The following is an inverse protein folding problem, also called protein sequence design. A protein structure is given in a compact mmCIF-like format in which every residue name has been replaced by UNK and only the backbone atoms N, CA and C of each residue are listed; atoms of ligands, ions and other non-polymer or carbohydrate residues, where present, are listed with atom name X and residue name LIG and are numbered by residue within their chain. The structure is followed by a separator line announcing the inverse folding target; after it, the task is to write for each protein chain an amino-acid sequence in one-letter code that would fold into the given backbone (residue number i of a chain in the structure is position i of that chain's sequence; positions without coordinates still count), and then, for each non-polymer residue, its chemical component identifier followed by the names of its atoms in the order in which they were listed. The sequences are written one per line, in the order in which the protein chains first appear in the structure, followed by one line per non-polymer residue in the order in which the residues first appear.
data_IF_489842365483
#
_entry.id   IF_489842365483
#
_cell.length_a   1.000
_cell.length_b   1.000
_cell.length_c   1.000
_cell.angle_alpha   90.00
_cell.angle_beta   90.00
_cell.angle_gamma   90.00
#
_symmetry.space_group_name_H-M   'P 1'
#
loop_
_entity.id
_entity.type
_entity.pdbx_description
1 polymer ?
#
# COMPACT_ATOMS: atom_id res chain seq x y z
N UNK A 1 -9.04 9.08 56.80
CA UNK A 1 -8.00 8.97 56.04
C UNK A 1 -8.89 9.44 54.46
N UNK A 2 -8.44 10.72 53.89
CA UNK A 2 -8.41 11.13 52.44
C UNK A 2 -7.85 10.16 51.48
N UNK A 3 -8.57 9.62 50.73
CA UNK A 3 -7.49 9.12 49.77
C UNK A 3 -7.31 10.11 48.54
N UNK A 4 -6.26 10.23 48.68
CA UNK A 4 -5.27 11.37 47.46
C UNK A 4 -5.50 10.71 46.14
N UNK A 5 -6.56 11.32 45.25
CA UNK A 5 -6.73 11.33 43.55
C UNK A 5 -5.40 11.18 43.00
N UNK A 6 -4.46 10.47 42.86
CA UNK A 6 -3.38 10.95 42.03
C UNK A 6 -4.14 10.78 40.69
N UNK A 7 -4.42 12.07 39.74
CA UNK A 7 -4.64 12.47 38.59
C UNK A 7 -2.96 12.36 37.89
N UNK A 8 -2.57 11.06 37.74
CA UNK A 8 -1.51 11.31 36.52
C UNK A 8 -2.01 12.18 35.09
N UNK A 9 -2.12 13.01 35.28
CA UNK A 9 -2.31 13.81 33.71
C UNK A 9 -0.76 13.63 33.42
N UNK A 10 -0.52 13.50 32.04
CA UNK A 10 0.55 13.68 31.04
C UNK A 10 0.89 14.76 31.12
N UNK A 11 2.05 15.50 31.50
CA UNK A 11 3.00 16.95 31.35
C UNK A 11 2.92 16.93 30.52
N UNK A 12 2.72 18.22 29.71
CA UNK A 12 2.33 19.00 28.02
C UNK A 12 3.80 19.22 27.73
N UNK A 13 4.89 18.90 28.53
CA UNK A 13 6.55 18.92 28.03
C UNK A 13 6.56 17.82 27.22
N UNK A 14 6.29 16.89 27.16
CA UNK A 14 6.73 15.57 26.84
C UNK A 14 6.17 15.05 25.12
N UNK A 15 5.02 16.00 25.08
CA UNK A 15 3.68 15.56 23.88
C UNK A 15 4.97 16.40 23.07
N UNK A 16 5.30 17.64 22.79
CA UNK A 16 5.62 18.48 22.22
C UNK A 16 6.85 17.95 21.47
N UNK A 17 7.97 16.96 22.07
CA UNK A 17 9.54 16.59 21.61
C UNK A 17 8.51 15.31 20.51
N UNK A 18 7.87 14.82 20.96
CA UNK A 18 7.08 13.67 20.12
C UNK A 18 6.72 14.17 18.61
N UNK A 19 5.88 15.03 18.65
CA UNK A 19 5.58 15.61 17.45
C UNK A 19 6.69 16.19 16.32
N UNK A 20 7.94 16.91 17.28
CA UNK A 20 8.61 17.65 16.65
C UNK A 20 9.68 16.18 15.93
N UNK A 21 10.53 15.67 16.75
CA UNK A 21 10.77 14.16 16.35
C UNK A 21 9.93 13.58 15.27
N UNK A 22 8.81 13.15 15.00
CA UNK A 22 7.72 12.93 14.25
C UNK A 22 7.82 14.05 12.60
N UNK A 23 7.69 14.60 12.67
CA UNK A 23 7.48 15.66 11.64
C UNK A 23 8.97 16.23 11.22
N UNK A 24 10.12 15.83 11.79
CA UNK A 24 11.23 15.84 11.49
C UNK A 24 11.54 14.33 10.70
N UNK A 25 11.15 13.38 11.29
CA UNK A 25 11.61 12.77 10.59
C UNK A 25 10.69 12.33 8.71
N UNK A 26 9.82 12.95 9.26
CA UNK A 26 8.76 12.78 7.62
C UNK A 26 8.97 13.90 6.77
N UNK A 27 10.10 14.77 7.42
CA UNK A 27 10.66 16.14 6.63
C UNK A 27 11.48 15.08 5.93
N UNK A 28 12.67 14.38 7.07
CA UNK A 28 13.59 13.74 6.14
C UNK A 28 13.47 12.59 5.27
N UNK A 29 12.11 11.89 5.64
CA UNK A 29 11.71 11.17 4.42
C UNK A 29 11.27 11.61 2.99
N UNK A 30 10.57 13.20 3.09
CA UNK A 30 10.50 13.76 2.54
C UNK A 30 11.35 14.23 1.44
N UNK A 31 12.93 14.99 2.36
CA UNK A 31 14.43 15.04 1.23
C UNK A 31 14.91 13.95 0.49
N UNK A 32 14.61 12.66 1.15
CA UNK A 32 15.06 11.35 0.28
C UNK A 32 14.75 10.95 -1.02
N UNK A 33 13.02 11.15 -0.76
CA UNK A 33 12.60 10.99 -1.92
C UNK A 33 12.88 11.92 -2.96
N UNK A 34 13.55 13.29 -3.00
CA UNK A 34 13.65 13.92 -4.18
C UNK A 34 14.92 13.32 -5.24
N UNK A 35 15.86 12.88 -4.52
CA UNK A 35 17.14 12.85 -5.31
C UNK A 35 17.22 11.02 -5.75
N UNK A 36 15.22 10.34 -5.19
CA UNK A 36 15.24 9.10 -5.80
C UNK A 36 15.03 8.98 -7.00
N UNK A 37 13.69 9.93 -7.09
CA UNK A 37 12.73 10.50 -8.42
C UNK A 37 13.83 11.25 -9.77
N UNK A 38 14.87 12.17 -8.81
CA UNK A 38 15.88 12.54 -9.98
C UNK A 38 16.57 11.66 -10.47
N UNK A 39 16.90 10.60 -9.91
CA UNK A 39 18.13 9.71 -10.38
C UNK A 39 17.28 8.20 -10.40
N UNK A 40 16.21 8.22 -10.30
CA UNK A 40 15.58 6.70 -10.65
C UNK A 40 15.61 6.07 -11.87
N UNK A 41 16.00 7.04 -12.97
CA UNK A 41 15.88 6.31 -14.29
C UNK A 41 17.23 6.08 -15.00
N UNK A 42 18.15 6.89 -14.14
CA UNK A 42 19.45 6.88 -14.95
C UNK A 42 20.41 5.12 -14.74
N UNK A 43 20.60 5.13 -15.76
CA UNK A 43 20.92 3.64 -15.91
C UNK A 43 22.68 3.58 -15.76
N UNK A 44 23.27 4.89 -15.74
CA UNK A 44 24.24 5.21 -15.98
C UNK A 44 25.26 4.98 -14.46
N UNK A 45 26.13 5.87 -14.43
CA UNK A 45 26.95 6.21 -13.04
C UNK A 45 26.91 6.88 -12.26
N UNK A 46 24.98 7.29 -12.26
CA UNK A 46 24.56 7.63 -11.54
C UNK A 46 23.35 6.92 -10.73
N UNK A 47 23.31 5.60 -10.98
CA UNK A 47 22.54 4.48 -10.28
C UNK A 47 22.61 3.83 -9.40
N UNK A 48 23.54 4.04 -8.39
CA UNK A 48 23.42 3.62 -6.74
C UNK A 48 23.66 5.37 -6.01
N UNK A 49 23.45 6.64 -6.65
CA UNK A 49 23.04 7.97 -6.08
C UNK A 49 21.49 7.35 -4.91
N UNK A 50 20.70 7.45 -5.29
CA UNK A 50 19.41 6.44 -5.05
C UNK A 50 19.36 5.78 -3.45
N UNK A 51 20.65 4.98 -3.56
CA UNK A 51 20.66 3.09 -2.96
C UNK A 51 20.86 4.59 -1.08
N UNK A 52 21.67 4.90 -1.32
CA UNK A 52 22.04 5.87 0.46
C UNK A 52 20.37 6.40 0.74
N UNK A 53 20.21 7.13 -0.09
CA UNK A 53 18.74 7.95 0.68
C UNK A 53 17.55 6.93 0.24
N UNK A 54 17.80 6.11 -0.28
CA UNK A 54 16.74 4.98 -0.04
C UNK A 54 16.94 4.22 1.64
N UNK A 55 17.92 3.98 1.73
CA UNK A 55 18.39 3.23 3.15
C UNK A 55 17.98 3.89 4.39
N UNK A 56 18.28 5.48 4.22
CA UNK A 56 18.61 6.64 4.91
C UNK A 56 16.66 6.52 5.06
N UNK A 57 16.00 7.03 3.91
CA UNK A 57 14.71 7.05 4.11
C UNK A 57 13.66 5.93 4.77
N UNK A 58 14.54 4.46 4.38
CA UNK A 58 14.13 3.54 5.73
C UNK A 58 14.05 3.24 6.57
N UNK A 59 15.39 3.89 7.25
CA UNK A 59 16.02 3.34 8.66
C UNK A 59 14.48 4.98 9.23
N UNK A 60 14.52 5.91 8.58
CA UNK A 60 13.63 6.83 9.60
C UNK A 60 12.31 6.73 9.40
N UNK A 61 11.79 5.64 8.19
CA UNK A 61 10.69 4.89 8.13
C UNK A 61 10.66 3.91 9.95
N UNK A 62 11.43 3.29 9.45
CA UNK A 62 11.44 2.22 10.55
C UNK A 62 11.65 2.65 11.50
N UNK A 63 12.00 4.09 12.33
CA UNK A 63 12.07 4.82 14.21
C UNK A 63 10.59 5.42 13.88
N UNK A 64 9.76 5.91 12.88
CA UNK A 64 8.29 6.17 13.09
C UNK A 64 7.73 4.94 13.45
N UNK A 65 7.99 3.63 12.69
CA UNK A 65 7.19 2.48 13.18
C UNK A 65 7.83 2.00 15.13
N UNK A 66 9.01 1.76 14.99
CA UNK A 66 8.99 2.16 16.36
C UNK A 66 8.66 2.85 17.10
N UNK A 67 8.65 4.06 17.18
CA UNK A 67 7.81 5.09 17.81
C UNK A 67 6.43 4.97 17.56
N UNK A 68 5.76 4.27 17.02
CA UNK A 68 4.22 4.51 16.26
C UNK A 68 3.35 4.33 18.06
N UNK A 69 3.49 3.51 18.16
CA UNK A 69 2.57 3.67 19.63
C UNK A 69 2.79 4.77 20.72
N UNK A 70 4.08 5.51 20.68
CA UNK A 70 3.92 6.95 21.48
C UNK A 70 3.26 8.25 20.43
N UNK A 71 3.56 8.19 19.17
CA UNK A 71 3.36 8.96 18.33
C UNK A 71 1.24 9.00 18.22
N UNK A 72 1.05 7.87 18.23
CA UNK A 72 -0.69 7.22 18.41
C UNK A 72 -0.71 7.95 20.12
N UNK A 73 0.02 7.88 20.85
CA UNK A 73 -0.31 7.79 21.96
C UNK A 73 -0.23 9.83 22.40
N UNK A 74 0.50 10.29 21.10
CA UNK A 74 0.49 11.87 21.64
C UNK A 74 -0.44 12.56 20.66
N UNK A 75 -0.46 11.86 19.47
CA UNK A 75 -2.00 12.32 18.72
C UNK A 75 -3.01 12.28 19.28
N UNK A 76 -3.10 11.20 19.79
CA UNK A 76 -4.78 10.91 20.38
C UNK A 76 -4.60 10.46 21.90
N UNK A 77 -4.17 11.46 22.70
CA UNK A 77 -3.22 10.76 24.20
C UNK A 77 -5.06 10.16 24.98
N UNK A 78 -4.91 9.13 25.92
CA UNK A 78 -5.48 8.26 26.62
C UNK A 78 -6.33 9.11 27.51
N UNK A 79 -7.20 9.94 27.60
CA UNK A 79 -7.74 10.44 28.87
C UNK A 79 -7.70 10.01 30.24
N UNK A 80 -7.72 8.45 30.05
CA UNK A 80 -7.50 7.94 31.24
C UNK A 80 -5.97 6.64 31.25
N UNK A 81 -5.40 6.64 32.12
CA UNK A 81 -4.11 5.45 31.82
C UNK A 81 -4.50 4.11 31.95
N UNK A 82 -5.81 3.75 32.30
CA UNK A 82 -6.10 2.18 32.57
C UNK A 82 -7.15 1.97 32.87
N UNK A 83 -8.41 1.71 31.87
CA UNK A 83 -9.65 1.03 31.59
C UNK A 83 -9.45 -0.43 32.52
N UNK A 84 -10.53 -0.43 33.68
CA UNK A 84 -10.41 -1.93 34.82
C UNK A 84 -10.68 -2.96 33.90
N UNK A 85 -11.82 -2.52 32.73
CA UNK A 85 -12.78 -3.43 32.23
C UNK A 85 -13.12 -2.80 30.89
N UNK A 86 -12.27 -3.62 29.83
CA UNK A 86 -13.22 -3.42 28.08
C UNK A 86 -14.75 -3.44 27.78
N UNK A 87 -14.87 -1.98 27.31
CA UNK A 87 -16.31 -2.09 26.93
C UNK A 87 -16.64 -3.60 25.85
N UNK A 88 -17.55 -3.92 25.49
CA UNK A 88 -17.65 -4.86 24.52
C UNK A 88 -17.66 -4.39 23.32
N UNK A 89 -18.32 -3.09 23.18
CA UNK A 89 -18.09 -2.77 21.80
C UNK A 89 -16.86 -2.60 20.93
N UNK A 90 -15.38 -2.41 21.93
CA UNK A 90 -14.51 -1.41 22.19
C UNK A 90 -13.32 -3.04 21.60
N UNK A 91 -13.72 -3.93 22.30
CA UNK A 91 -13.55 -5.48 21.84
C UNK A 91 -13.73 -5.93 20.46
N UNK A 92 -15.00 -5.10 20.27
CA UNK A 92 -15.54 -5.95 18.65
C UNK A 92 -15.05 -4.90 18.10
N UNK A 93 -14.46 -4.25 17.93
CA UNK A 93 -14.02 -3.06 16.71
C UNK A 93 -12.43 -3.52 16.83
N UNK A 94 -11.84 -4.01 17.93
CA UNK A 94 -10.65 -4.35 18.00
C UNK A 94 -10.70 -5.43 16.44
N UNK A 95 -11.62 -6.57 17.17
CA UNK A 95 -11.82 -8.01 16.04
C UNK A 95 -11.92 -6.88 14.77
N UNK A 96 -12.74 -6.70 14.73
CA UNK A 96 -13.03 -6.21 13.37
C UNK A 96 -12.22 -5.81 12.68
N UNK A 97 -11.18 -4.65 13.07
CA UNK A 97 -9.94 -3.79 12.47
C UNK A 97 -8.83 -4.77 12.07
N UNK A 98 -9.03 -6.07 13.21
CA UNK A 98 -7.68 -7.13 12.82
C UNK A 98 -8.51 -7.99 11.83
N UNK A 99 -9.57 -8.13 11.40
CA UNK A 99 -9.99 -9.05 10.74
C UNK A 99 -10.16 -8.24 9.15
N UNK A 100 -10.42 -7.16 9.37
CA UNK A 100 -10.18 -6.04 7.86
C UNK A 100 -8.96 -5.82 7.60
N UNK A 101 -7.91 -6.00 8.78
CA UNK A 101 -6.49 -6.03 7.95
C UNK A 101 -6.14 -7.78 7.01
N UNK A 102 -6.58 -9.02 7.94
CA UNK A 102 -6.35 -10.47 6.70
C UNK A 102 -7.06 -10.42 6.16
N UNK A 103 -8.61 -9.94 5.95
CA UNK A 103 -8.92 -10.45 4.49
C UNK A 103 -8.77 -9.63 3.70
N UNK A 104 -8.28 -8.51 4.17
CA UNK A 104 -7.68 -7.14 2.47
C UNK A 104 -6.09 -7.82 2.37
N UNK A 105 -5.51 -8.77 3.45
CA UNK A 105 -4.14 -9.19 2.99
C UNK A 105 -4.56 -10.45 1.71
N UNK A 106 -5.38 -10.89 2.51
CA UNK A 106 -5.38 -12.52 1.94
C UNK A 106 -5.77 -11.98 0.72
N UNK A 107 -7.45 -11.36 0.42
CA UNK A 107 -7.94 -10.98 -1.00
C UNK A 107 -6.69 -10.20 -2.23
N UNK A 108 -5.87 -9.01 -1.03
CA UNK A 108 -5.14 -8.55 -2.27
C UNK A 108 -3.90 -9.77 -2.53
N UNK A 109 -3.47 -10.59 -1.74
CA UNK A 109 -2.48 -11.65 -2.67
C UNK A 109 -2.92 -12.38 -3.59
N UNK A 110 -4.23 -12.46 -4.07
CA UNK A 110 -5.20 -13.22 -5.11
C UNK A 110 -4.89 -11.90 -6.07
N UNK A 111 -4.96 -11.05 -5.68
CA UNK A 111 -5.87 -10.04 -7.14
C UNK A 111 -4.01 -9.11 -7.83
N UNK A 112 -3.09 -9.31 -6.81
CA UNK A 112 -1.69 -8.71 -7.17
C UNK A 112 -1.43 -9.18 -8.56
N UNK A 113 -1.75 -10.56 -9.28
CA UNK A 113 -1.04 -10.73 -10.22
C UNK A 113 -2.04 -10.06 -11.27
N UNK A 114 -3.35 -9.33 -10.83
CA UNK A 114 -4.15 -9.07 -11.78
C UNK A 114 -3.62 -7.51 -11.96
N UNK A 115 -3.36 -6.78 -10.96
CA UNK A 115 -2.69 -5.87 -11.20
C UNK A 115 -1.29 -5.86 -12.21
N UNK A 116 -0.49 -6.62 -11.93
CA UNK A 116 0.43 -6.77 -13.29
C UNK A 116 -0.29 -7.20 -14.43
N UNK A 117 -1.14 -7.46 -14.59
CA UNK A 117 -1.99 -7.55 -15.97
C UNK A 117 -2.60 -6.64 -16.34
N UNK A 118 -2.90 -5.20 -15.50
CA UNK A 118 -3.21 -4.11 -15.83
C UNK A 118 -2.14 -3.02 -16.24
N UNK A 119 -2.96 -2.39 -17.68
CA UNK A 119 -2.17 -1.28 -18.14
C UNK A 119 -2.03 -0.38 -17.16
N UNK A 120 -0.98 0.47 -16.98
CA UNK A 120 -1.42 1.23 -15.81
C UNK A 120 -1.94 0.89 -14.40
N UNK A 121 -1.71 -0.66 -13.99
CA UNK A 121 -1.87 -1.01 -13.04
C UNK A 121 -1.37 -0.68 -11.57
N UNK A 122 -0.25 -0.06 -11.51
CA UNK A 122 0.12 0.39 -10.54
C UNK A 122 -0.27 1.47 -10.26
N UNK A 123 -1.07 2.41 -11.00
CA UNK A 123 -2.11 3.71 -10.64
C UNK A 123 -3.21 3.36 -10.29
N UNK A 124 -4.13 2.22 -10.77
CA UNK A 124 -4.94 1.77 -10.26
C UNK A 124 -5.13 1.41 -8.38
N UNK A 125 -3.96 0.55 -8.20
CA UNK A 125 -3.66 0.09 -7.27
C UNK A 125 -3.27 1.09 -6.08
N UNK A 126 -2.33 2.27 -6.13
CA UNK A 126 -2.47 3.51 -5.14
C UNK A 126 -3.62 4.20 -5.10
N UNK A 127 -4.45 4.79 -6.59
CA UNK A 127 -5.44 5.44 -6.35
C UNK A 127 -6.40 4.73 -5.36
N UNK A 128 -6.59 3.16 -5.97
CA UNK A 128 -7.65 2.61 -4.74
C UNK A 128 -7.11 2.43 -3.28
N UNK A 129 -5.81 2.40 -3.24
CA UNK A 129 -5.50 2.24 -1.65
C UNK A 129 -5.48 3.62 -1.35
N UNK A 130 -5.11 4.64 -1.78
CA UNK A 130 -5.24 5.85 -0.88
C UNK A 130 -6.63 6.57 -0.83
N UNK A 131 -7.75 5.81 -1.70
CA UNK A 131 -9.26 5.93 -1.32
C UNK A 131 -9.47 5.49 -0.10
N UNK A 132 -8.97 4.44 -0.03
CA UNK A 132 -9.09 3.29 1.39
C UNK A 132 -8.27 4.32 2.76
N UNK A 133 -7.81 4.74 2.67
CA UNK A 133 -7.39 5.43 3.25
C UNK A 133 -7.86 6.75 3.51
N UNK A 134 -8.25 7.03 2.83
CA UNK A 134 -9.24 8.38 3.06
C UNK A 134 -10.66 7.70 3.67
N UNK A 135 -11.15 7.12 3.52
CA UNK A 135 -12.23 6.27 4.23
C UNK A 135 -11.48 5.88 5.39
N UNK A 136 -10.21 5.67 5.61
CA UNK A 136 -10.47 5.12 7.20
C UNK A 136 -9.88 6.40 7.91
N UNK A 137 -9.12 7.41 7.98
CA UNK A 137 -10.01 8.54 8.22
C UNK A 137 -11.00 9.11 8.67
N UNK A 138 -11.78 9.40 7.56
CA UNK A 138 -13.66 9.70 8.26
C UNK A 138 -13.88 8.44 8.90
N UNK A 139 -13.94 7.45 9.20
CA UNK A 139 -14.05 6.18 10.01
C UNK A 139 -13.59 6.13 11.28
N UNK A 140 -12.10 6.60 11.03
CA UNK A 140 -11.63 7.35 12.55
C UNK A 140 -11.87 8.42 13.30
N UNK A 141 -12.17 9.30 12.60
CA UNK A 141 -13.05 10.86 13.17
C UNK A 141 -14.26 10.36 13.57
N UNK A 142 -15.36 9.88 13.10
CA UNK A 142 -16.57 9.50 13.39
C UNK A 142 -16.52 8.28 14.32
N UNK A 143 -15.67 7.42 14.59
CA UNK A 143 -15.92 6.96 15.74
C UNK A 143 -15.09 7.27 17.24
N UNK A 144 -14.00 8.39 16.70
CA UNK A 144 -13.64 9.33 17.74
C UNK A 144 -14.90 9.93 18.65
N UNK A 145 -15.72 11.05 17.72
CA UNK A 145 -16.65 11.55 18.20
C UNK A 145 -17.75 10.99 19.17
N UNK A 146 -18.01 9.64 18.57
CA UNK A 146 -18.98 9.00 18.71
C UNK A 146 -19.02 7.88 19.59
N UNK A 147 -17.57 7.18 19.74
CA UNK A 147 -17.23 6.69 20.80
C UNK A 147 -15.79 6.70 21.66
N UNK A 148 -15.25 7.46 22.30
CA UNK A 148 -14.11 8.41 21.92
C UNK A 148 -13.36 7.08 23.24
N UNK A 149 -13.59 6.27 23.71
CA UNK A 149 -13.29 5.60 25.19
C UNK A 149 -12.26 4.44 24.08
N UNK A 150 -12.29 3.74 22.96
CA UNK A 150 -11.56 3.70 22.13
C UNK A 150 -10.40 3.58 21.67
N UNK A 151 -10.35 5.22 21.88
CA UNK A 151 -9.35 5.96 21.34
C UNK A 151 -8.76 6.55 22.60
N UNK A 152 -9.55 6.45 23.92
CA UNK A 152 -8.43 7.27 24.95
C UNK A 152 -8.76 6.26 26.35
N UNK A 153 -8.89 5.20 26.04
CA UNK A 153 -8.83 3.98 27.65
C UNK A 153 -7.99 2.78 26.93
N UNK A 154 -7.92 2.19 25.93
CA UNK A 154 -7.68 0.56 25.46
C UNK A 154 -6.01 0.67 25.24
N UNK A 155 -5.14 -0.37 25.72
CA UNK A 155 -3.89 -0.42 25.04
C UNK A 155 -4.20 -1.31 23.76
N UNK A 156 -5.06 -1.75 23.00
CA UNK A 156 -5.60 -1.84 21.52
C UNK A 156 -5.40 -0.82 20.44
N UNK A 157 -5.59 0.18 21.16
CA UNK A 157 -6.14 1.54 19.95
C UNK A 157 -4.70 1.91 18.66
N UNK A 158 -3.27 1.27 18.90
CA UNK A 158 -2.62 0.95 17.90
C UNK A 158 -3.25 0.05 16.54
N UNK A 159 -3.25 -1.19 17.48
CA UNK A 159 -4.39 -2.48 16.12
C UNK A 159 -5.29 -1.65 15.76
N UNK A 160 -5.77 -0.86 16.49
CA UNK A 160 -7.37 -0.39 15.86
C UNK A 160 -6.90 0.71 14.75
N UNK A 161 -6.04 1.20 14.98
CA UNK A 161 -5.23 2.73 13.95
C UNK A 161 -4.67 1.95 12.74
N UNK A 162 -3.96 0.79 12.89
CA UNK A 162 -3.44 0.10 12.15
C UNK A 162 -4.54 -0.82 11.05
N UNK A 163 -4.92 -1.41 11.48
CA UNK A 163 -5.96 -2.67 11.06
C UNK A 163 -6.80 -1.82 10.27
N UNK A 164 -7.38 -0.48 10.57
CA UNK A 164 -8.45 0.45 9.67
C UNK A 164 -7.39 1.29 8.48
N UNK A 165 -6.29 1.58 8.97
CA UNK A 165 -5.42 2.10 8.03
C UNK A 165 -4.97 0.79 6.55
N UNK A 166 -4.54 0.22 7.16
CA UNK A 166 -3.93 -0.79 6.12
C UNK A 166 -4.86 -1.70 5.49
N UNK A 167 -5.85 -2.57 6.55
CA UNK A 167 -7.36 -3.22 6.30
C UNK A 167 -7.86 -2.44 5.07
N UNK A 168 -8.37 -1.39 5.51
CA UNK A 168 -8.79 -0.53 4.34
C UNK A 168 -8.07 -0.31 2.84
N UNK A 169 -6.71 0.30 3.22
CA UNK A 169 -6.19 0.54 1.81
C UNK A 169 -5.89 -1.31 1.10
N UNK A 170 -6.08 -2.35 1.77
CA UNK A 170 -5.39 -3.59 1.33
C UNK A 170 -7.16 -3.95 0.72
N UNK A 171 -7.95 -3.51 1.31
CA UNK A 171 -9.22 -4.02 0.92
C UNK A 171 -9.94 -3.44 -0.26
N UNK A 172 -9.38 -1.91 -0.26
CA UNK A 172 -10.52 -1.10 -1.28
C UNK A 172 -9.28 -1.46 -2.36
N UNK A 173 -8.23 -1.66 -2.37
CA UNK A 173 -7.54 -2.05 -3.58
C UNK A 173 -7.68 -3.35 -3.97
N UNK A 174 -7.93 -4.72 -2.86
CA UNK A 174 -8.37 -5.65 -3.55
C UNK A 174 -9.62 -6.10 -4.22
N UNK A 175 -10.89 -4.91 -3.73
CA UNK A 175 -11.87 -5.01 -4.42
C UNK A 175 -11.93 -4.01 -5.46
N UNK A 176 -11.23 -3.17 -5.87
CA UNK A 176 -11.09 -2.64 -6.71
C UNK A 176 -10.48 -3.40 -7.95
N UNK A 177 -9.41 -4.06 -8.10
CA UNK A 177 -9.08 -4.55 -8.69
C UNK A 177 -9.90 -5.87 -9.19
N UNK A 178 -10.33 -6.76 -8.06
CA UNK A 178 -11.60 -7.29 -8.60
C UNK A 178 -12.82 -6.90 -9.26
N UNK A 179 -13.69 -5.87 -8.71
CA UNK A 179 -14.36 -5.28 -9.71
C UNK A 179 -14.03 -4.67 -10.87
N UNK A 180 -12.89 -4.10 -11.21
CA UNK A 180 -12.56 -3.78 -12.44
C UNK A 180 -12.31 -4.86 -13.33
N UNK A 181 -11.79 -6.17 -12.94
CA UNK A 181 -11.76 -7.17 -14.01
C UNK A 181 -13.22 -8.22 -13.93
N UNK A 182 -13.37 -8.22 -12.80
CA UNK A 182 -14.73 -9.31 -12.99
C UNK A 182 -16.24 -8.69 -13.70
N UNK A 183 -16.11 -7.31 -13.47
CA UNK A 183 -17.40 -6.66 -14.31
C UNK A 183 -16.76 -5.61 -15.49
N UNK A 184 -15.87 -6.26 -16.28
CA UNK A 184 -15.05 -5.92 -17.53
C UNK A 184 -16.18 -5.74 -18.90
N UNK A 185 -16.05 -5.11 -19.58
CA UNK A 185 -16.89 -4.92 -20.85
C UNK A 185 -16.55 -6.08 -21.40
N UNK A 186 -17.31 -6.64 -22.40
CA UNK A 186 -17.12 -7.78 -23.29
C UNK A 186 -16.22 -7.23 -24.85
N UNK A 187 -15.82 -5.87 -24.56
CA UNK A 187 -15.31 -5.41 -26.00
C UNK A 187 -14.05 -5.45 -26.00
N UNK A 188 -13.47 -6.10 -27.26
CA UNK A 188 -11.83 -6.46 -26.89
C UNK A 188 -11.07 -5.60 -27.92
N UNK A 189 -10.13 -4.71 -27.55
CA UNK A 189 -9.05 -4.13 -28.05
C UNK A 189 -7.36 -4.75 -28.11
N UNK A 190 -7.15 -4.86 -29.18
CA UNK A 190 -5.82 -5.72 -29.34
C UNK A 190 -4.91 -4.47 -30.23
N UNK A 191 -3.77 -4.20 -29.21
CA UNK A 191 -2.72 -3.72 -29.42
C UNK A 191 -1.52 -4.31 -29.49
N UNK A 192 -0.37 -3.40 -30.61
CA UNK A 192 0.89 -4.54 -30.38
C UNK A 192 1.86 -3.71 -29.89
N UNK A 193 2.80 -4.25 -29.38
CA UNK A 193 3.30 -4.01 -28.08
C UNK A 193 4.68 -4.65 -28.61
N UNK A 194 6.02 -3.59 -28.31
CA UNK A 194 7.47 -4.30 -28.51
C UNK A 194 8.13 -4.81 -26.71
N UNK A 195 8.28 -6.18 -26.86
CA UNK A 195 9.15 -6.69 -25.57
C UNK A 195 10.48 -6.37 -25.62
N UNK A 196 10.47 -4.86 -24.32
CA UNK A 196 11.50 -4.54 -24.24
C UNK A 196 12.95 -5.43 -23.66
N UNK A 197 12.57 -6.05 -22.60
CA UNK A 197 13.23 -6.82 -21.70
C UNK A 197 12.61 -7.80 -20.92
N UNK A 198 12.80 -8.95 -20.80
CA UNK A 198 12.57 -10.07 -20.00
C UNK A 198 13.24 -10.44 -18.29
N UNK A 199 12.32 -10.39 -17.51
CA UNK A 199 12.82 -10.76 -16.36
C UNK A 199 12.45 -12.36 -15.79
N UNK A 200 13.54 -12.72 -14.43
CA UNK A 200 12.65 -13.24 -13.84
C UNK A 200 13.38 -12.91 -12.24
N UNK A 201 12.41 -13.30 -11.29
CA UNK A 201 12.25 -13.18 -9.91
C UNK A 201 11.98 -13.96 -9.24
N UNK A 202 13.42 -14.98 -9.04
CA UNK A 202 13.90 -16.09 -8.28
C UNK A 202 13.69 -16.32 -6.76
N UNK A 203 12.05 -16.93 -6.36
CA UNK A 203 11.41 -17.29 -5.33
C UNK A 203 12.08 -18.45 -4.66
N UNK A 204 12.41 -18.51 -3.53
CA UNK A 204 12.34 -19.64 -2.71
C UNK A 204 12.09 -21.16 -3.24
N UNK A 205 10.50 -20.83 -3.87
CA UNK A 205 9.38 -22.10 -4.49
C UNK A 205 9.05 -22.22 -5.65
N UNK A 206 9.00 -20.42 -6.21
CA UNK A 206 8.88 -20.67 -7.58
C UNK A 206 9.45 -19.43 -7.58
N UNK A 207 9.88 -20.07 -9.49
CA UNK A 207 10.28 -18.46 -10.43
C UNK A 207 8.55 -17.86 -11.29
N UNK A 208 9.05 -16.63 -10.79
CA UNK A 208 7.90 -15.61 -11.60
C UNK A 208 8.71 -15.22 -12.74
N UNK A 209 7.98 -15.07 -14.30
CA UNK A 209 8.26 -14.59 -15.41
C UNK A 209 7.58 -13.40 -15.38
N UNK A 210 8.41 -11.95 -16.55
CA UNK A 210 7.95 -10.90 -16.44
C UNK A 210 8.17 -10.51 -17.76
N UNK A 211 7.46 -9.94 -18.31
CA UNK A 211 8.01 -9.03 -19.62
C UNK A 211 7.71 -7.58 -19.45
N UNK A 212 8.48 -6.87 -20.01
CA UNK A 212 8.55 -5.35 -19.79
C UNK A 212 8.33 -4.73 -21.29
N UNK A 213 7.26 -4.39 -21.01
CA UNK A 213 6.89 -3.51 -22.53
C UNK A 213 7.02 -1.97 -23.00
N UNK A 214 7.03 -1.61 -24.03
CA UNK A 214 7.26 -0.28 -24.24
C UNK A 214 5.69 -0.10 -24.46
N UNK A 215 5.36 0.59 -23.58
CA UNK A 215 4.15 1.80 -24.24
C UNK A 215 4.28 3.38 -24.88
N UNK A 216 3.21 3.58 -25.78
CA UNK A 216 2.71 4.61 -26.72
C UNK A 216 3.35 5.91 -25.78
N UNK A 217 3.37 6.36 -24.55
CA UNK A 217 4.10 7.00 -23.54
C UNK A 217 5.53 6.95 -23.46
N UNK A 218 6.19 6.06 -24.12
CA UNK A 218 7.60 6.06 -23.34
C UNK A 218 7.80 4.93 -22.00
N UNK A 219 6.17 4.83 -21.61
CA UNK A 219 6.39 3.81 -19.85
C UNK A 219 6.72 2.67 -20.19
N UNK A 220 7.47 2.30 -19.16
CA UNK A 220 7.42 0.73 -19.21
C UNK A 220 6.44 0.19 -18.55
N UNK A 221 5.85 -1.29 -18.94
CA UNK A 221 4.87 -2.10 -18.52
C UNK A 221 5.15 -2.87 -18.13
N UNK A 222 5.30 -3.38 -16.36
CA UNK A 222 5.69 -4.94 -16.22
C UNK A 222 4.06 -5.54 -16.32
N UNK A 223 4.52 -7.06 -17.11
CA UNK A 223 3.61 -7.96 -17.86
C UNK A 223 4.27 -9.40 -16.78
N UNK A 224 2.93 -10.07 -15.82
CA UNK A 224 3.45 -11.00 -14.98
C UNK A 224 3.12 -12.47 -16.52
N UNK A 225 3.64 -13.57 -16.55
CA UNK A 225 3.26 -14.18 -17.99
C UNK A 225 4.00 -15.61 -17.14
N UNK A 226 3.16 -16.62 -17.92
CA UNK A 226 3.64 -17.84 -17.51
C UNK A 226 5.47 -19.07 -17.96
N UNK A 227 6.06 -19.51 -17.66
CA UNK A 227 6.86 -20.26 -17.88
C UNK A 227 6.77 -20.18 -19.69
N UNK A 228 5.93 -21.25 -19.93
CA UNK A 228 5.52 -21.51 -21.33
C UNK A 228 6.26 -19.94 -22.56
N UNK A 229 4.82 -19.12 -21.98
CA UNK A 229 5.21 -17.82 -23.00
C UNK A 229 6.37 -17.15 -22.64
N UNK A 230 6.92 -17.05 -21.41
CA UNK A 230 8.47 -16.68 -21.21
C UNK A 230 9.54 -16.95 -22.16
N UNK A 231 9.26 -18.47 -22.43
CA UNK A 231 10.31 -19.09 -23.06
C UNK A 231 9.96 -18.58 -24.81
N UNK A 232 8.62 -18.38 -25.19
CA UNK A 232 8.11 -18.28 -26.36
C UNK A 232 8.32 -16.88 -27.18
N UNK A 233 8.50 -16.54 -26.43
CA UNK A 233 9.16 -14.76 -27.24
C UNK A 233 10.26 -14.27 -26.74
N UNK A 234 11.13 -13.66 -27.67
CA UNK A 234 12.04 -13.08 -27.57
C UNK A 234 12.05 -11.45 -27.33
N UNK A 235 13.28 -10.89 -26.32
CA UNK A 235 13.60 -9.22 -26.60
C UNK A 235 13.81 -8.67 -28.18
N UNK A 236 13.12 -7.86 -28.26
CA UNK A 236 12.74 -7.25 -29.31
C UNK A 236 11.56 -7.87 -30.20
N UNK A 237 11.05 -8.43 -29.69
CA UNK A 237 9.73 -9.15 -30.59
C UNK A 237 8.28 -8.67 -30.30
N UNK A 238 7.88 -8.03 -31.34
CA UNK A 238 6.15 -7.41 -31.46
C UNK A 238 5.29 -8.34 -31.31
N UNK A 239 4.50 -8.30 -30.24
CA UNK A 239 3.85 -9.01 -29.79
C UNK A 239 2.25 -8.31 -29.60
N UNK A 240 1.10 -8.94 -30.08
CA UNK A 240 -0.09 -8.41 -30.34
C UNK A 240 -0.60 -8.53 -28.98
N UNK A 241 -1.50 -7.70 -27.73
CA UNK A 241 -1.82 -7.93 -26.31
C UNK A 241 -3.47 -7.70 -27.32
N UNK A 242 -4.48 -8.42 -26.63
CA UNK A 242 -5.59 -8.55 -26.75
C UNK A 242 -6.28 -8.06 -25.11
N UNK A 243 -6.63 -6.88 -24.48
CA UNK A 243 -6.96 -6.77 -23.51
C UNK A 243 -8.58 -5.95 -23.41
N UNK A 244 -9.03 -6.21 -22.34
CA UNK A 244 -10.53 -5.54 -22.14
C UNK A 244 -10.78 -4.60 -21.23
N UNK A 245 -11.77 -3.69 -21.58
CA UNK A 245 -11.91 -2.55 -20.69
C UNK A 245 -12.68 -2.88 -19.18
N UNK A 246 -12.15 -2.76 -18.03
CA UNK A 246 -12.39 -3.08 -16.89
C UNK A 246 -13.36 -1.92 -16.60
N UNK A 247 -14.27 -2.37 -15.07
CA UNK A 247 -15.17 -1.13 -14.84
C UNK A 247 -14.50 0.10 -14.78
N UNK A 248 -13.41 0.20 -14.34
CA UNK A 248 -12.38 1.56 -13.73
C UNK A 248 -11.91 2.05 -14.97
N UNK A 249 -12.13 1.37 -15.97
CA UNK A 249 -11.63 2.42 -17.17
C UNK A 249 -10.23 1.41 -17.53
N UNK A 250 -9.64 0.74 -16.77
CA UNK A 250 -8.01 0.19 -16.87
C UNK A 250 -8.10 -1.14 -18.18
N UNK A 251 -7.61 -0.95 -18.83
CA UNK A 251 -7.32 -2.49 -19.64
C UNK A 251 -6.66 -3.39 -19.21
N UNK A 252 -7.14 -4.22 -19.09
CA UNK A 252 -5.89 -5.70 -18.42
C UNK A 252 -6.23 -6.52 -19.91
N UNK A 253 -5.39 -7.09 -20.02
CA UNK A 253 -4.36 -8.17 -20.72
C UNK A 253 -5.14 -9.75 -20.92
N UNK A 254 -5.24 -10.17 -21.47
CA UNK A 254 -6.30 -11.48 -21.66
C UNK A 254 -5.60 -12.70 -22.83
N UNK A 255 -5.30 -11.82 -23.62
CA UNK A 255 -4.49 -12.79 -24.23
C UNK A 255 -2.98 -11.96 -25.12
N UNK A 256 -2.04 -13.19 -25.21
CA UNK A 256 -0.73 -12.93 -26.19
C UNK A 256 -0.94 -13.55 -27.02
N UNK A 257 -0.82 -12.58 -28.73
CA UNK A 257 -0.37 -13.27 -29.99
C UNK A 257 0.46 -13.18 -30.54
N UNK A 258 1.09 -13.87 -31.14
CA UNK A 258 2.32 -13.38 -32.13
C UNK A 258 2.10 -12.87 -33.05
N UNK A 259 2.97 -11.72 -33.61
CA UNK A 259 2.57 -10.94 -35.20
C UNK A 259 3.25 -11.86 -35.60
N UNK A 260 2.99 -12.75 -36.73
CA UNK A 260 3.56 -13.01 -37.68
C UNK A 260 4.64 -11.96 -38.72
N UNK A 261 5.86 -12.13 -38.73
CA UNK A 261 6.62 -11.68 -39.56
C UNK A 261 5.79 -11.62 -41.09
#
# INVERSE_FOLDING_TARGET
MKRKNNNNFIKPKQTFEIRKIFYKRLLYIGICIIPIIIFADNKETFRLVPLPFFLFGMYQLIQIIGLSQLIVDDFFPPKTLYEKTTKPFDKFIYYFSFTLFFIGLISLTFEIRNFDNTINGTKLFWTAGFTGIAIAIIVTIILKLTRPSIYYESKRRYTVHFGFFVGLFLISTSLTGFVNHHFADNIKICKKYIIERKSTSNGRTSNEYFFYLKTENNNEERLSVGKTRYKNYEEGEKIELCMLKGKFGFLFVKEFNKVKK
#
